data_IF_564394050954
#
_entry.id   IF_564394050954
#
_cell.length_a   1.000
_cell.length_b   1.000
_cell.length_c   1.000
_cell.angle_alpha   90.00
_cell.angle_beta   90.00
_cell.angle_gamma   90.00
#
_symmetry.space_group_name_H-M   'P 1'
#
loop_
_entity.id
_entity.type
_entity.pdbx_description
1 polymer ?
#
# COMPACT_ATOMS: atom_id res chain seq x y z
N UNK A 1 17.11 -1.75 8.12
CA UNK A 1 17.17 -0.09 7.62
C UNK A 1 15.49 -0.05 7.44
N UNK A 2 14.72 1.27 7.43
CA UNK A 2 13.42 1.71 6.96
C UNK A 2 13.33 1.46 5.65
N UNK A 3 12.07 1.29 5.16
CA UNK A 3 11.42 1.54 3.77
C UNK A 3 10.68 2.72 3.74
N UNK A 4 10.53 3.15 2.74
CA UNK A 4 9.77 4.62 2.09
C UNK A 4 8.04 3.58 2.14
N UNK A 5 7.54 4.95 3.31
CA UNK A 5 5.89 4.85 3.64
C UNK A 5 5.43 4.97 2.28
N UNK A 6 4.55 3.98 2.50
CA UNK A 6 3.36 3.94 1.66
C UNK A 6 1.92 5.12 1.78
N UNK A 7 1.43 5.59 0.78
CA UNK A 7 0.41 6.96 0.93
C UNK A 7 -1.00 6.75 -0.28
N UNK A 8 -2.29 6.84 -0.14
CA UNK A 8 -2.85 7.34 -0.98
C UNK A 8 -2.43 7.93 -2.16
N UNK A 9 -1.98 7.03 -3.41
CA UNK A 9 -1.87 7.62 -4.52
C UNK A 9 -0.54 6.68 -4.50
N UNK A 10 -0.34 6.07 -4.13
CA UNK A 10 1.64 5.53 -4.28
C UNK A 10 1.10 4.35 -5.35
N UNK A 11 2.13 3.59 -6.31
CA UNK A 11 2.05 2.97 -6.94
C UNK A 11 2.14 1.24 -6.67
N UNK A 12 1.39 0.69 -7.51
CA UNK A 12 1.73 -1.02 -6.76
C UNK A 12 2.26 -1.36 -8.63
N UNK A 13 3.11 -2.72 -8.33
CA UNK A 13 3.61 -3.34 -9.39
C UNK A 13 2.51 -3.51 -10.47
N UNK A 14 1.32 -3.85 -10.50
CA UNK A 14 0.34 -4.16 -11.67
C UNK A 14 0.12 -2.99 -12.56
N UNK A 15 0.86 -1.84 -12.04
CA UNK A 15 0.16 -0.46 -12.64
C UNK A 15 -1.11 0.48 -12.05
N UNK A 16 -1.26 -0.29 -10.61
CA UNK A 16 -2.49 0.06 -9.78
C UNK A 16 -1.89 1.02 -8.65
N UNK A 17 -2.76 1.79 -7.98
CA UNK A 17 -2.94 2.65 -6.99
C UNK A 17 -3.22 2.60 -5.78
N UNK A 18 -2.53 2.81 -4.58
CA UNK A 18 -3.99 2.66 -3.68
C UNK A 18 -5.06 3.70 -3.19
N UNK A 19 -5.89 3.78 -2.77
CA UNK A 19 -7.33 4.32 -2.84
C UNK A 19 -7.92 4.72 -1.60
N UNK A 20 -7.44 4.26 -0.60
CA UNK A 20 -7.56 4.44 0.66
C UNK A 20 -6.65 4.37 1.89
N UNK A 21 -7.00 4.98 3.30
CA UNK A 21 -5.72 5.58 4.05
C UNK A 21 -6.32 5.86 5.10
N UNK A 22 -5.10 6.86 5.94
CA UNK A 22 -5.59 7.16 6.99
C UNK A 22 -6.28 8.14 7.27
N UNK A 23 -7.79 8.35 8.01
CA UNK A 23 -8.81 9.14 7.99
C UNK A 23 -8.16 10.68 8.32
N UNK A 24 -7.01 10.72 9.26
CA UNK A 24 -6.25 12.46 9.87
C UNK A 24 -4.82 12.08 9.34
N UNK A 25 -3.78 11.15 9.54
CA UNK A 25 -2.62 11.35 9.24
C UNK A 25 -2.00 11.35 7.96
N UNK A 26 -0.99 12.55 7.38
CA UNK A 26 -0.46 12.26 6.56
C UNK A 26 1.03 12.11 6.78
N UNK A 27 1.59 11.53 5.90
CA UNK A 27 3.35 11.57 5.07
C UNK A 27 3.01 11.87 3.94
N UNK A 28 3.76 13.22 4.05
CA UNK A 28 4.44 13.66 2.24
C UNK A 28 3.21 14.65 2.21
N UNK A 29 1.72 15.26 2.86
CA UNK A 29 0.95 15.79 2.93
C UNK A 29 -0.14 15.09 1.80
N UNK A 30 -0.21 13.54 1.91
CA UNK A 30 -0.95 12.55 1.90
C UNK A 30 -1.30 11.13 3.06
N UNK A 31 -2.85 11.24 2.70
CA UNK A 31 -2.95 10.18 3.89
C UNK A 31 -2.57 9.09 3.56
N UNK A 32 -1.90 8.38 4.70
CA UNK A 32 -0.90 7.55 5.33
C UNK A 32 -1.47 6.11 4.69
N UNK A 33 -0.85 5.05 4.35
CA UNK A 33 -1.77 4.11 3.57
C UNK A 33 -1.26 3.05 5.23
N UNK A 34 -2.27 1.89 5.37
CA UNK A 34 -1.90 1.39 6.15
C UNK A 34 -2.68 0.09 5.94
N UNK A 35 -2.13 -1.44 6.60
CA UNK A 35 -2.87 -2.51 6.36
C UNK A 35 -4.63 -2.42 6.52
N UNK A 36 -5.10 -3.06 5.75
CA UNK A 36 -6.55 -3.37 5.34
C UNK A 36 -6.73 -2.06 4.00
N UNK A 37 -6.30 -0.76 3.97
CA UNK A 37 -6.14 -0.09 2.87
C UNK A 37 -6.66 -0.39 1.59
N UNK A 38 -7.24 -0.18 1.04
CA UNK A 38 -7.53 -0.45 -0.57
C UNK A 38 -6.88 -0.15 -2.00
N UNK A 39 -6.40 -1.23 -2.53
CA UNK A 39 -5.74 -0.48 -3.97
C UNK A 39 -6.84 -0.69 -5.20
N UNK A 40 -6.46 -0.26 -6.28
CA UNK A 40 -6.83 -0.52 -7.38
C UNK A 40 -6.02 -1.33 -8.66
N UNK A 41 -6.30 -2.14 -9.26
CA UNK A 41 -5.74 -3.12 -10.07
C UNK A 41 -6.01 -2.95 -11.44
N UNK A 42 -5.22 -2.26 -11.97
CA UNK A 42 -5.62 -1.96 -13.90
C UNK A 42 -5.58 -3.17 -14.92
N UNK A 43 -4.29 -4.40 -14.05
CA UNK A 43 -4.08 -5.39 -14.90
C UNK A 43 -4.95 -6.88 -15.44
N UNK A 44 -4.97 -6.76 -16.59
CA UNK A 44 -6.15 -7.86 -17.21
C UNK A 44 -4.84 -8.95 -17.49
N UNK A 45 -4.93 -10.43 -16.54
CA UNK A 45 -4.54 -11.84 -17.66
C UNK A 45 -5.35 -12.24 -18.53
N UNK A 46 -5.27 -11.95 -19.82
CA UNK A 46 -5.37 -12.55 -20.98
C UNK A 46 -7.10 -12.21 -21.14
N UNK A 47 -7.94 -12.54 -20.54
CA UNK A 47 -9.55 -12.01 -20.72
C UNK A 47 -9.88 -11.93 -19.22
N UNK A 48 -9.01 -11.87 -18.14
CA UNK A 48 -9.71 -12.08 -16.80
C UNK A 48 -9.03 -10.83 -16.25
N UNK A 49 -10.16 -9.80 -16.07
CA UNK A 49 -9.24 -8.63 -15.29
C UNK A 49 -8.95 -8.73 -13.93
N UNK A 50 -7.89 -8.53 -13.29
CA UNK A 50 -7.73 -7.85 -11.82
C UNK A 50 -8.80 -7.39 -11.02
N UNK A 51 -8.40 -7.43 -9.93
CA UNK A 51 -9.48 -6.56 -8.95
C UNK A 51 -8.64 -6.20 -8.04
N UNK A 52 -8.63 -5.26 -7.99
CA UNK A 52 -7.69 -4.62 -6.77
C UNK A 52 -8.63 -5.04 -5.15
N UNK A 53 -7.49 -4.89 -3.82
CA UNK A 53 -8.14 -5.07 -2.67
C UNK A 53 -7.28 -4.99 -1.58
N UNK A 54 -7.66 -5.40 -0.58
CA UNK A 54 -6.61 -4.76 0.70
C UNK A 54 -5.13 -4.82 0.93
N UNK A 55 -4.55 -4.07 1.51
CA UNK A 55 -3.37 -4.40 1.73
C UNK A 55 -3.26 -5.34 2.80
N UNK A 56 -2.50 -5.94 2.54
CA UNK A 56 -2.31 -7.32 3.75
C UNK A 56 -0.74 -7.22 4.41
N UNK A 57 -1.00 -8.04 5.56
CA UNK A 57 0.02 -8.25 6.84
C UNK A 57 1.87 -8.64 5.91
N UNK A 58 2.77 -8.50 6.45
CA UNK A 58 3.06 -7.76 8.14
C UNK A 58 2.95 -6.47 7.50
N UNK A 59 3.02 -5.60 7.02
CA UNK A 59 3.20 -4.37 7.16
C UNK A 59 4.62 -3.87 8.19
N UNK A 60 4.27 -2.54 8.73
CA UNK A 60 5.13 -2.39 9.82
C UNK A 60 4.65 -3.05 11.03
N UNK A 61 5.43 -3.96 11.77
CA UNK A 61 5.37 -4.45 13.20
C UNK A 61 5.65 -3.50 14.24
N UNK A 62 5.94 -2.35 13.91
CA UNK A 62 7.02 -1.51 15.20
C UNK A 62 5.51 0.09 14.95
N UNK A 63 5.32 0.11 13.70
CA UNK A 63 4.85 1.79 13.95
C UNK A 63 3.23 1.51 13.19
N UNK A 64 2.92 2.01 13.49
CA UNK A 64 1.23 2.17 14.07
C UNK A 64 0.34 3.22 13.75
N UNK A 65 -0.23 3.45 12.42
CA UNK A 65 -1.17 4.72 12.57
C UNK A 65 -2.57 4.42 12.49
N UNK A 66 -3.09 4.93 13.77
CA UNK A 66 -4.63 5.10 13.98
C UNK A 66 -4.68 3.29 13.99
N UNK A 67 -3.96 3.05 14.54
CA UNK A 67 -4.12 1.49 15.86
C UNK A 67 -4.03 0.54 14.32
N UNK A 68 -3.50 0.79 13.12
CA UNK A 68 -3.22 -0.07 12.18
C UNK A 68 -1.43 -0.25 11.77
N UNK A 69 -0.99 -1.31 11.40
CA UNK A 69 0.39 -1.30 11.09
C UNK A 69 0.41 -0.69 9.81
N UNK A 70 1.17 0.40 9.84
CA UNK A 70 1.75 1.28 8.48
C UNK A 70 2.62 0.61 7.36
N UNK A 71 1.71 0.49 6.24
CA UNK A 71 2.38 0.11 4.99
C UNK A 71 3.93 0.95 4.27
N UNK A 72 4.26 0.29 3.40
CA UNK A 72 5.49 0.60 3.05
C UNK A 72 5.57 0.18 1.60
N UNK A 73 6.97 0.18 0.90
CA UNK A 73 7.47 -0.37 -0.17
C UNK A 73 7.71 -1.73 -0.35
N UNK A 74 7.18 -2.36 -0.81
CA UNK A 74 7.75 -4.05 -0.90
C UNK A 74 6.40 -4.62 -0.06
N UNK A 75 5.20 -4.18 0.86
CA UNK A 75 4.42 -4.94 1.41
C UNK A 75 3.36 -5.13 0.24
N UNK A 76 2.49 -6.07 0.89
CA UNK A 76 1.83 -6.66 -0.58
C UNK A 76 0.62 -6.17 -0.46
N UNK A 77 -0.88 -6.32 -1.35
CA UNK A 77 -2.09 -6.21 -1.60
C UNK A 77 -2.69 -7.68 -2.20
N UNK A 78 -3.91 -8.12 -1.23
CA UNK A 78 -4.83 -8.83 -1.95
C UNK A 78 -5.53 -7.97 -3.90
N UNK A 79 -5.25 -9.07 -4.71
CA UNK A 79 -5.30 -8.88 -5.59
C UNK A 79 -5.88 -10.03 -6.83
N UNK A 80 -7.14 -9.78 -7.25
CA UNK A 80 -7.66 -11.18 -7.68
C UNK A 80 -7.24 -11.35 -9.37
N UNK A 81 -5.54 -12.23 -8.73
CA UNK A 81 -4.63 -12.59 -9.84
C UNK A 81 -3.45 -12.94 -8.78
N UNK A 82 -1.84 -12.83 -9.21
CA UNK A 82 -1.28 -12.71 -7.65
C UNK A 82 -0.78 -11.65 -6.87
N UNK A 83 -0.80 -11.55 -5.83
CA UNK A 83 -0.77 -10.77 -4.96
C UNK A 83 0.54 -9.19 -5.63
N UNK A 84 -0.50 -8.50 -5.56
CA UNK A 84 0.18 -7.00 -6.27
C UNK A 84 1.33 -6.18 -4.99
N UNK A 85 2.45 -5.86 -5.16
CA UNK A 85 3.45 -5.01 -4.22
C UNK A 85 3.86 -3.57 -4.60
N UNK A 86 3.43 -3.11 -2.96
CA UNK A 86 3.76 -1.45 -3.44
C UNK A 86 4.71 -0.96 -3.74
N UNK A 87 5.23 -0.76 -4.75
CA UNK A 87 6.53 0.16 -5.53
C UNK A 87 6.83 1.62 -4.83
N UNK A 88 5.89 2.29 -4.93
CA UNK A 88 5.80 3.25 -4.44
C UNK A 88 5.93 3.86 -2.99
N UNK A 89 6.41 4.56 -2.58
CA UNK A 89 6.46 5.50 -1.16
C UNK A 89 6.90 6.74 -1.21
N UNK A 90 6.92 7.64 -0.01
CA UNK A 90 7.51 8.93 0.39
C UNK A 90 8.75 8.27 0.63
N UNK A 91 9.63 8.70 -0.47
CA UNK A 91 11.41 8.66 -0.39
C UNK A 91 12.11 9.09 1.00
N UNK A 92 10.99 10.38 1.84
CA UNK A 92 11.88 11.21 2.92
C UNK A 92 11.35 10.11 4.03
N UNK A 93 10.67 9.40 4.12
CA UNK A 93 9.85 9.25 5.33
C UNK A 93 10.06 7.63 5.29
N UNK A 94 10.79 6.88 6.27
CA UNK A 94 11.45 5.93 6.53
C UNK A 94 10.83 5.03 7.33
N UNK A 95 9.85 3.77 7.18
CA UNK A 95 9.17 3.22 8.48
C UNK A 95 10.30 1.96 8.87
N UNK A 96 10.26 1.62 10.16
CA UNK A 96 10.92 0.80 10.42
C UNK A 96 9.89 -0.70 10.10
N UNK A 97 10.65 -1.91 10.56
CA UNK A 97 10.44 -3.19 10.43
C UNK A 97 8.79 -3.57 10.68
#
# INVERSE_FOLDING_TARGET
MGKPAARIGDMTAHGGVIVTGAPTTLIGGRPAARVLDQHVCPMVTVLVPHVGGPIIPPCSTQVLVGAMPQARVGDKAICLGPPDTIVQGDPTVLIGP
#
